data_IF_063786791133
#
_entry.id   IF_063786791133
#
_cell.length_a   1.000
_cell.length_b   1.000
_cell.length_c   1.000
_cell.angle_alpha   90.00
_cell.angle_beta   90.00
_cell.angle_gamma   90.00
#
_symmetry.space_group_name_H-M   'P 1'
#
loop_
_entity.id
_entity.type
_entity.pdbx_description
1 polymer ?
#
# COMPACT_ATOMS: atom_id res chain seq x y z
N UNK A 1 -56.28 6.73 -32.48
CA UNK A 1 -56.09 8.26 -32.63
C UNK A 1 -55.22 8.82 -33.56
N UNK A 2 -55.27 9.11 -35.32
CA UNK A 2 -53.91 9.46 -36.07
C UNK A 2 -53.83 11.08 -36.06
N UNK A 3 -53.04 11.61 -36.15
CA UNK A 3 -52.15 12.55 -37.37
C UNK A 3 -51.03 12.46 -36.69
N UNK A 4 -49.73 12.03 -37.32
CA UNK A 4 -48.72 12.11 -38.37
C UNK A 4 -48.74 14.37 -38.67
N UNK A 5 -47.18 13.99 -38.89
CA UNK A 5 -46.38 15.04 -39.65
C UNK A 5 -45.10 14.74 -39.76
N UNK A 6 -44.87 14.37 -40.56
CA UNK A 6 -43.70 14.23 -41.45
C UNK A 6 -42.76 15.35 -42.16
N UNK A 7 -41.73 15.40 -42.05
CA UNK A 7 -40.63 16.57 -43.03
C UNK A 7 -39.71 16.20 -44.13
N UNK A 8 -39.72 16.04 -45.06
CA UNK A 8 -38.72 15.91 -46.26
C UNK A 8 -37.30 16.26 -46.05
N UNK A 9 -37.04 15.52 -46.54
CA UNK A 9 -35.35 15.58 -47.02
C UNK A 9 -35.13 16.87 -48.15
N UNK A 10 -33.92 17.58 -47.82
CA UNK A 10 -33.29 17.99 -49.13
C UNK A 10 -31.67 17.37 -48.74
N UNK A 11 -31.10 16.99 -49.96
CA UNK A 11 -29.76 16.28 -50.09
C UNK A 11 -28.53 17.62 -49.92
N UNK A 12 -27.54 16.48 -49.58
CA UNK A 12 -25.75 16.71 -50.07
C UNK A 12 -25.17 15.77 -49.55
N UNK A 13 -24.48 15.17 -51.22
CA UNK A 13 -23.47 14.07 -51.51
C UNK A 13 -22.51 14.79 -51.28
N UNK A 14 -21.39 14.17 -50.08
CA UNK A 14 -20.32 14.65 -50.03
C UNK A 14 -19.81 13.39 -49.80
N UNK A 15 -18.84 12.56 -50.40
CA UNK A 15 -16.95 12.36 -50.06
C UNK A 15 -17.29 11.13 -48.56
N UNK A 16 -16.83 9.96 -48.97
CA UNK A 16 -16.73 8.95 -47.85
C UNK A 16 -15.53 9.25 -47.05
N UNK A 17 -15.79 9.06 -45.74
CA UNK A 17 -14.37 8.75 -44.86
C UNK A 17 -14.96 7.46 -43.70
N UNK A 18 -14.23 6.34 -42.98
CA UNK A 18 -14.68 5.00 -42.88
C UNK A 18 -15.34 5.48 -41.19
N UNK A 19 -16.03 4.34 -41.16
CA UNK A 19 -16.79 4.57 -40.02
C UNK A 19 -15.19 4.03 -38.93
N UNK A 20 -14.30 4.71 -38.28
CA UNK A 20 -13.94 4.81 -37.27
C UNK A 20 -14.86 4.00 -36.18
N UNK A 21 -14.87 2.83 -35.81
CA UNK A 21 -15.52 2.39 -34.88
C UNK A 21 -14.64 3.20 -33.59
N UNK A 22 -15.70 3.85 -33.05
CA UNK A 22 -15.62 4.18 -31.55
C UNK A 22 -14.58 3.34 -30.64
N UNK A 23 -13.24 3.17 -30.65
CA UNK A 23 -13.21 2.44 -29.25
C UNK A 23 -12.91 2.23 -28.34
N UNK A 24 -13.77 1.13 -27.59
CA UNK A 24 -14.75 1.39 -26.59
C UNK A 24 -14.08 2.31 -25.31
N UNK A 25 -15.90 3.50 -24.74
CA UNK A 25 -14.90 4.33 -23.75
C UNK A 25 -14.37 3.17 -22.74
N UNK A 26 -13.19 3.67 -22.06
CA UNK A 26 -12.76 2.51 -20.92
C UNK A 26 -13.15 2.00 -19.66
N UNK A 27 -13.25 0.96 -20.01
CA UNK A 27 -14.30 0.30 -18.32
C UNK A 27 -14.30 1.34 -17.32
N UNK A 28 -14.90 1.05 -16.64
CA UNK A 28 -14.85 1.77 -15.37
C UNK A 28 -13.90 1.10 -14.71
N UNK A 29 -13.53 0.09 -14.74
CA UNK A 29 -12.09 -0.45 -14.22
C UNK A 29 -10.99 -0.32 -14.68
N UNK A 30 -11.11 0.95 -15.66
CA UNK A 30 -9.16 1.14 -15.84
C UNK A 30 -8.78 1.96 -15.25
N UNK A 31 -9.54 3.00 -14.36
CA UNK A 31 -8.73 4.03 -13.41
C UNK A 31 -8.16 3.32 -12.15
N UNK A 32 -7.19 4.04 -11.78
CA UNK A 32 -6.34 3.45 -10.68
C UNK A 32 -7.22 4.53 -9.66
N UNK A 33 -7.87 3.84 -8.44
CA UNK A 33 -8.29 3.86 -7.61
C UNK A 33 -7.48 3.91 -6.09
N UNK A 34 -6.57 2.84 -6.41
CA UNK A 34 -5.69 2.14 -5.06
C UNK A 34 -4.52 2.47 -5.36
N UNK A 35 -3.49 2.95 -4.50
CA UNK A 35 -2.22 3.53 -4.70
C UNK A 35 -1.30 2.65 -2.97
N UNK A 36 0.03 2.21 -3.81
CA UNK A 36 0.71 0.88 -2.60
C UNK A 36 0.87 2.73 -1.75
N UNK A 37 0.53 2.11 -0.37
CA UNK A 37 0.99 2.98 0.69
C UNK A 37 1.89 2.87 1.57
N UNK A 38 1.62 1.67 2.03
CA UNK A 38 3.17 0.58 3.02
C UNK A 38 2.73 -0.70 2.97
N UNK A 39 3.71 -1.36 3.18
CA UNK A 39 3.81 -2.87 3.51
C UNK A 39 4.41 -2.74 5.05
N UNK A 40 3.88 -4.06 6.39
CA UNK A 40 4.75 -4.08 7.22
C UNK A 40 4.81 -5.70 7.31
N UNK A 41 6.11 -5.98 8.19
CA UNK A 41 6.53 -7.49 8.01
C UNK A 41 6.87 -7.58 9.71
N UNK A 42 6.29 -8.59 10.35
CA UNK A 42 6.87 -9.18 11.68
C UNK A 42 8.04 -10.07 11.65
N UNK A 43 9.05 -9.28 12.02
CA UNK A 43 10.15 -10.28 12.33
C UNK A 43 10.91 -10.84 13.42
N UNK A 44 11.73 -11.54 13.72
CA UNK A 44 12.73 -12.13 14.70
C UNK A 44 12.79 -10.57 16.11
N UNK A 45 12.90 -10.89 17.00
CA UNK A 45 13.56 -10.24 17.83
C UNK A 45 14.61 -9.38 17.65
N UNK A 46 15.61 -10.27 17.90
CA UNK A 46 17.30 -9.71 16.91
C UNK A 46 17.15 -9.01 16.27
N UNK A 47 16.52 -9.49 14.77
CA UNK A 47 16.04 -8.23 13.62
C UNK A 47 15.67 -7.17 13.76
N UNK A 48 14.77 -7.63 14.36
CA UNK A 48 13.76 -5.97 14.96
C UNK A 48 14.41 -4.64 15.76
N UNK A 49 15.04 -5.40 16.83
CA UNK A 49 16.25 -4.75 17.89
C UNK A 49 17.31 -4.39 16.83
N UNK A 50 18.05 -4.80 15.98
CA UNK A 50 18.87 -4.08 15.13
C UNK A 50 19.09 -3.18 14.17
N UNK A 51 17.07 -2.99 13.83
CA UNK A 51 16.66 -2.29 13.07
C UNK A 51 16.53 -1.24 14.46
N UNK A 52 15.95 -1.61 15.13
CA UNK A 52 16.02 -0.27 15.86
C UNK A 52 17.01 0.86 16.19
N UNK A 53 17.99 -0.11 16.75
CA UNK A 53 19.57 0.64 16.99
C UNK A 53 20.49 1.13 15.54
N UNK A 54 19.97 0.54 14.51
CA UNK A 54 20.89 1.13 13.47
C UNK A 54 21.07 2.70 13.01
N UNK A 55 22.67 2.91 13.33
CA UNK A 55 23.06 4.24 13.10
C UNK A 55 22.22 4.67 11.09
N UNK A 56 23.25 3.67 10.92
CA UNK A 56 23.01 3.76 9.11
C UNK A 56 21.58 4.01 8.63
N UNK A 57 20.40 3.59 9.31
CA UNK A 57 19.27 3.41 8.27
C UNK A 57 18.69 4.95 9.60
N UNK A 58 19.06 6.10 10.28
CA UNK A 58 18.87 7.05 10.63
C UNK A 58 19.18 8.31 9.67
N UNK A 59 20.67 7.37 8.97
CA UNK A 59 21.08 8.42 7.78
C UNK A 59 20.30 7.73 6.40
N UNK A 60 20.15 6.99 6.31
CA UNK A 60 19.77 6.30 4.97
C UNK A 60 18.14 6.88 4.88
N UNK A 61 17.65 6.63 5.72
CA UNK A 61 15.91 7.15 5.49
C UNK A 61 15.18 8.09 6.74
N UNK A 62 14.35 8.82 6.14
CA UNK A 62 13.40 9.19 7.85
C UNK A 62 12.55 7.85 8.30
N UNK A 63 13.77 7.66 9.54
CA UNK A 63 13.50 6.58 10.18
C UNK A 63 12.85 6.71 11.28
N UNK A 64 12.08 6.37 11.80
CA UNK A 64 11.27 6.27 13.27
C UNK A 64 10.68 4.85 14.01
N UNK A 65 10.86 5.60 15.40
CA UNK A 65 10.69 4.18 16.11
C UNK A 65 9.44 4.96 16.87
N UNK A 66 8.20 4.41 17.09
CA UNK A 66 7.02 4.62 17.46
C UNK A 66 6.40 3.87 17.80
N UNK A 67 5.23 3.95 19.38
CA UNK A 67 4.38 3.61 19.58
C UNK A 67 3.47 4.30 18.95
N UNK A 68 2.21 3.81 18.33
CA UNK A 68 0.86 4.32 17.65
C UNK A 68 -0.51 3.68 18.84
N UNK A 69 -1.03 4.53 19.32
CA UNK A 69 -2.50 4.09 19.78
C UNK A 69 -3.39 4.46 18.76
N UNK A 70 -4.27 3.50 18.31
CA UNK A 70 -5.50 3.43 17.73
C UNK A 70 -7.06 2.88 18.06
N UNK A 71 -7.39 2.77 17.44
CA UNK A 71 -9.30 2.56 17.61
C UNK A 71 -9.53 1.56 18.61
N UNK A 72 -10.09 1.73 20.02
CA UNK A 72 -10.15 1.08 20.95
C UNK A 72 -9.12 0.51 22.09
N UNK A 73 -8.08 1.47 21.85
CA UNK A 73 -6.89 1.97 22.81
C UNK A 73 -5.60 0.69 22.30
N UNK A 74 -6.06 -0.23 21.30
CA UNK A 74 -5.09 -0.58 20.59
C UNK A 74 -4.07 -0.17 20.50
N UNK A 75 -2.45 -0.91 20.71
CA UNK A 75 -1.20 0.07 20.74
C UNK A 75 -0.19 -1.10 20.11
N UNK A 76 0.94 -0.26 18.93
CA UNK A 76 1.56 -1.06 18.62
C UNK A 76 3.12 -0.34 18.54
N UNK A 77 4.15 -0.71 18.68
CA UNK A 77 5.39 -0.63 18.51
C UNK A 77 5.82 -0.88 17.02
N UNK A 78 5.85 0.39 15.81
CA UNK A 78 7.15 0.02 14.73
C UNK A 78 8.34 0.87 14.63
N UNK A 79 8.96 0.28 14.15
CA UNK A 79 9.95 0.67 12.98
C UNK A 79 9.83 1.51 11.54
N UNK A 80 9.83 2.91 11.61
CA UNK A 80 9.25 3.08 10.31
C UNK A 80 10.15 3.88 8.91
N UNK A 81 10.20 3.23 7.80
CA UNK A 81 11.39 4.08 7.23
C UNK A 81 10.25 4.76 6.15
N UNK A 82 10.63 5.95 6.43
CA UNK A 82 9.48 7.09 5.71
C UNK A 82 9.70 7.63 4.34
N UNK A 83 9.49 7.84 3.30
CA UNK A 83 9.03 8.15 2.18
C UNK A 83 8.93 9.40 1.52
N UNK A 84 8.72 9.91 0.53
CA UNK A 84 8.11 10.91 -0.03
C UNK A 84 6.27 10.58 -0.31
N UNK A 85 5.85 9.43 -0.52
CA UNK A 85 4.90 8.61 -1.27
C UNK A 85 4.35 7.37 -0.42
N UNK A 86 5.56 6.58 0.32
CA UNK A 86 5.52 5.17 0.71
C UNK A 86 6.00 5.20 1.86
N UNK A 87 5.81 4.47 2.45
CA UNK A 87 6.75 3.50 3.62
C UNK A 87 6.78 2.19 3.78
N UNK A 88 7.75 1.62 4.93
CA UNK A 88 8.06 0.48 5.42
C UNK A 88 7.80 0.33 6.61
N UNK A 89 6.77 -0.69 7.63
CA UNK A 89 6.68 -0.62 8.89
C UNK A 89 7.13 -1.68 9.29
N UNK A 90 8.10 -1.88 10.36
CA UNK A 90 8.95 -2.92 10.83
C UNK A 90 8.95 -3.48 11.91
N UNK A 91 7.86 -4.79 11.97
CA UNK A 91 7.64 -4.91 14.05
C UNK A 91 8.32 -6.22 14.14
N UNK A 92 8.99 -6.28 15.50
CA UNK A 92 9.11 -7.58 16.25
C UNK A 92 8.03 -8.26 16.84
N UNK A 93 8.54 -9.41 16.64
CA UNK A 93 7.19 -10.51 17.71
C UNK A 93 6.73 -9.63 18.91
N UNK A 94 5.75 -9.45 19.30
CA UNK A 94 5.48 -8.74 20.69
C UNK A 94 5.47 -7.38 20.38
N UNK A 95 5.30 -6.59 19.23
CA UNK A 95 5.20 -5.28 18.94
C UNK A 95 3.82 -4.91 19.04
N UNK A 96 2.45 -5.86 17.99
CA UNK A 96 1.18 -6.02 18.07
C UNK A 96 0.92 -7.15 18.71
N UNK A 97 -0.37 -6.77 18.88
CA UNK A 97 -1.12 -7.76 19.92
C UNK A 97 -1.36 -9.08 18.75
N UNK A 98 -1.94 -9.97 19.40
CA UNK A 98 -2.64 -11.26 18.50
C UNK A 98 -2.01 -11.71 17.33
N UNK A 99 -2.88 -12.23 16.26
CA UNK A 99 -2.32 -12.81 15.46
C UNK A 99 -1.04 -11.88 14.32
N UNK A 100 -1.69 -10.59 14.30
CA UNK A 100 -0.73 -9.55 13.96
C UNK A 100 0.73 -9.32 14.21
N UNK A 101 1.11 -9.86 15.72
CA UNK A 101 1.87 -9.70 16.21
C UNK A 101 3.47 -10.78 15.98
N UNK A 102 2.66 -12.00 15.30
CA UNK A 102 3.31 -13.35 15.25
C UNK A 102 4.35 -12.95 14.24
N UNK A 103 5.31 -13.96 14.05
CA UNK A 103 6.33 -14.27 13.00
C UNK A 103 6.34 -14.70 11.60
N UNK A 104 6.44 -14.23 10.96
CA UNK A 104 6.02 -13.75 9.42
C UNK A 104 4.58 -13.73 9.07
N UNK A 105 4.06 -12.77 10.07
CA UNK A 105 2.62 -11.53 10.17
C UNK A 105 3.22 -10.98 9.17
N UNK A 106 2.20 -10.10 8.05
CA UNK A 106 2.84 -9.18 7.44
C UNK A 106 1.50 -8.55 6.79
N UNK A 107 1.59 -7.23 6.75
CA UNK A 107 -0.01 -6.93 5.35
C UNK A 107 0.45 -5.58 4.86
N UNK A 108 -0.29 -5.27 4.05
CA UNK A 108 -0.50 -4.61 2.92
C UNK A 108 -1.77 -3.27 3.27
N UNK A 109 -1.24 -2.28 2.92
CA UNK A 109 -1.93 -1.24 3.24
C UNK A 109 -2.17 -0.51 1.93
N UNK A 110 -3.62 0.03 1.21
CA UNK A 110 -3.21 0.72 0.24
C UNK A 110 -4.54 1.53 -0.01
N UNK A 111 -3.91 3.05 -0.53
CA UNK A 111 -4.74 3.91 -0.20
C UNK A 111 -4.97 4.77 -1.47
N UNK A 112 -6.36 5.45 -1.25
CA UNK A 112 -7.12 6.63 -2.30
C UNK A 112 -6.18 7.80 -2.42
N UNK A 113 -6.21 8.26 -3.38
CA UNK A 113 -6.04 9.47 -3.49
C UNK A 113 -6.93 10.78 -3.84
N UNK A 114 -7.88 10.45 -3.61
CA UNK A 114 -9.25 11.13 -3.85
C UNK A 114 -10.30 10.87 -2.86
N UNK A 115 -10.79 11.90 -2.34
CA UNK A 115 -11.88 11.78 -1.36
C UNK A 115 -12.96 11.20 -2.07
N UNK A 116 -13.43 10.22 -1.79
CA UNK A 116 -14.94 8.99 -2.36
C UNK A 116 -14.31 7.63 -2.86
N UNK A 117 -13.30 7.80 -3.52
CA UNK A 117 -12.58 6.75 -4.30
C UNK A 117 -12.44 5.35 -3.63
N UNK A 118 -12.40 5.33 -1.69
CA UNK A 118 -13.01 3.90 -1.31
C UNK A 118 -14.38 3.79 -1.43
N UNK A 119 -14.97 4.54 -1.13
CA UNK A 119 -16.39 4.03 -1.90
C UNK A 119 -17.11 3.23 -3.12
N UNK A 120 -16.07 3.55 -3.81
CA UNK A 120 -16.13 3.61 -5.41
C UNK A 120 -15.34 1.99 -5.15
N UNK A 121 -13.97 1.84 -4.28
CA UNK A 121 -13.41 0.40 -4.20
C UNK A 121 -14.47 -0.70 -3.39
N UNK A 122 -15.46 0.04 -2.66
CA UNK A 122 -16.26 -0.83 -1.63
C UNK A 122 -17.32 -1.47 -2.95
N UNK A 123 -17.96 -0.86 -3.69
CA UNK A 123 -19.00 -1.04 -4.61
C UNK A 123 -18.21 -2.06 -5.43
N UNK A 124 -17.06 -2.00 -6.03
CA UNK A 124 -16.47 -2.90 -6.64
C UNK A 124 -16.16 -4.27 -6.19
N UNK A 125 -15.82 -4.32 -5.01
CA UNK A 125 -15.58 -5.42 -4.40
C UNK A 125 -16.84 -6.38 -4.39
N UNK A 126 -17.82 -5.95 -4.04
CA UNK A 126 -19.46 -6.33 -3.91
C UNK A 126 -19.87 -7.00 -5.45
N UNK A 127 -19.54 -6.32 -6.30
CA UNK A 127 -19.60 -6.88 -8.00
C UNK A 127 -18.37 -7.45 -8.22
N UNK A 128 -17.31 -7.93 -8.11
CA UNK A 128 -16.13 -8.97 -8.21
C UNK A 128 -16.61 -10.06 -6.92
N UNK A 129 -17.78 -10.00 -6.11
CA UNK A 129 -18.48 -11.06 -5.49
C UNK A 129 -17.93 -11.53 -3.92
N UNK A 130 -17.51 -10.22 -3.59
CA UNK A 130 -16.64 -10.00 -2.27
C UNK A 130 -18.31 -9.92 -1.29
N UNK A 131 -18.89 -10.07 -1.23
CA UNK A 131 -20.54 -9.82 -0.59
C UNK A 131 -20.53 -9.02 0.36
N UNK A 132 -19.43 -9.28 1.39
CA UNK A 132 -19.85 -8.66 2.81
C UNK A 132 -18.28 -7.56 3.06
N UNK A 133 -17.61 -6.79 2.37
CA UNK A 133 -16.83 -6.06 2.34
C UNK A 133 -16.42 -5.36 3.97
N UNK A 134 -15.00 -6.03 4.82
CA UNK A 134 -15.79 -4.98 6.77
C UNK A 134 -15.12 -4.07 6.79
N UNK A 135 -16.35 -3.24 6.77
CA UNK A 135 -15.53 -1.82 6.98
C UNK A 135 -15.13 -1.26 8.20
N UNK A 136 -14.07 -0.18 8.70
CA UNK A 136 -14.00 0.08 9.87
C UNK A 136 -13.12 1.27 9.62
N UNK A 137 -13.66 2.60 10.81
CA UNK A 137 -12.97 3.52 10.48
C UNK A 137 -11.45 2.96 11.99
N UNK A 138 -10.18 3.80 11.77
CA UNK A 138 -8.99 3.60 12.30
C UNK A 138 -9.17 5.15 13.07
N UNK A 139 -8.94 5.04 14.13
CA UNK A 139 -8.32 6.24 14.56
C UNK A 139 -6.60 6.50 15.29
N UNK A 140 -6.56 7.30 15.95
CA UNK A 140 -4.86 7.88 16.15
C UNK A 140 -5.10 9.22 17.11
N UNK A 141 -4.78 8.09 18.24
CA UNK A 141 -3.84 9.48 19.44
C UNK A 141 -2.80 9.95 19.18
N UNK A 142 -1.90 10.55 19.72
CA UNK A 142 -0.82 11.62 19.38
C UNK A 142 -0.23 11.26 20.76
N UNK A 143 -1.01 10.56 21.93
CA UNK A 143 -0.29 10.31 23.53
C UNK A 143 -1.16 11.39 24.34
N UNK A 144 -2.05 12.61 24.06
CA UNK A 144 -3.16 13.11 24.76
C UNK A 144 -4.01 12.67 25.58
N UNK A 145 -4.04 11.35 24.58
CA UNK A 145 -6.30 10.89 25.56
C UNK A 145 -6.93 11.20 24.42
N UNK A 146 -6.39 12.29 23.62
CA UNK A 146 -7.83 12.39 22.33
C UNK A 146 -7.33 11.77 20.88
N UNK A 147 -8.26 10.87 20.57
CA UNK A 147 -8.38 10.28 19.22
C UNK A 147 -8.34 11.21 17.78
N UNK A 148 -8.48 10.58 16.88
CA UNK A 148 -8.72 11.70 15.96
C UNK A 148 -9.11 10.74 14.60
N UNK A 149 -10.14 10.63 14.00
CA UNK A 149 -10.52 10.01 13.03
C UNK A 149 -9.70 9.69 11.73
N UNK A 150 -8.80 8.43 11.47
CA UNK A 150 -7.51 8.63 10.77
C UNK A 150 -7.60 8.69 9.31
N UNK A 151 -8.39 6.90 9.34
CA UNK A 151 -8.66 6.89 7.61
C UNK A 151 -9.85 5.83 8.25
N UNK A 152 -11.00 5.82 7.12
CA UNK A 152 -11.92 4.58 6.66
C UNK A 152 -10.81 3.33 6.29
N UNK A 153 -11.49 2.02 6.48
CA UNK A 153 -10.54 0.96 5.69
C UNK A 153 -11.64 -0.07 5.35
N UNK A 154 -11.35 -0.75 4.49
CA UNK A 154 -11.89 -2.02 4.25
C UNK A 154 -11.05 -3.29 4.24
N UNK A 155 -11.14 -4.18 4.73
CA UNK A 155 -10.99 -5.49 4.28
C UNK A 155 -11.81 -6.47 3.35
N UNK A 156 -11.29 -7.41 2.65
CA UNK A 156 -12.22 -8.14 2.17
C UNK A 156 -12.65 -9.24 2.77
N UNK A 157 -11.60 -10.06 4.20
CA UNK A 157 -12.15 -10.60 5.04
C UNK A 157 -11.14 -10.33 6.48
N UNK A 158 -11.72 -10.48 7.59
CA UNK A 158 -11.32 -10.81 8.54
C UNK A 158 -10.49 -12.03 9.36
N UNK A 159 -10.76 -12.69 8.76
CA UNK A 159 -9.63 -14.32 8.57
C UNK A 159 -8.91 -14.68 7.91
N UNK A 160 -8.09 -14.87 8.47
CA UNK A 160 -6.34 -14.98 7.82
C UNK A 160 -5.65 -15.67 8.45
N UNK A 161 -4.18 -16.33 7.63
CA UNK A 161 -3.49 -17.10 8.13
C UNK A 161 -2.43 -15.91 8.72
N UNK A 162 -1.68 -15.39 7.86
CA UNK A 162 -0.16 -15.04 7.90
C UNK A 162 -0.45 -13.03 7.66
N UNK A 163 -1.45 -13.35 6.47
CA UNK A 163 -1.19 -11.92 5.52
C UNK A 163 -2.77 -11.25 5.04
N UNK A 164 -2.81 -10.05 5.80
CA UNK A 164 -4.06 -8.84 5.57
C UNK A 164 -3.42 -7.86 4.76
N UNK A 165 -5.05 -7.44 3.53
CA UNK A 165 -4.34 -6.06 2.77
C UNK A 165 -5.56 -5.58 3.39
N UNK A 166 -5.40 -4.36 2.86
CA UNK A 166 -6.32 -3.35 3.03
C UNK A 166 -6.59 -1.97 2.57
N UNK A 167 -7.56 -1.60 2.03
CA UNK A 167 -7.98 0.10 1.36
C UNK A 167 -8.07 0.83 2.69
N UNK A 168 -7.40 2.17 2.16
CA UNK A 168 -7.78 2.88 3.60
C UNK A 168 -8.19 4.45 2.67
N UNK A 169 -8.82 4.94 3.36
CA UNK A 169 -8.52 6.32 2.56
C UNK A 169 -8.73 7.40 3.89
N UNK A 170 -8.03 8.48 4.07
CA UNK A 170 -7.52 9.29 5.14
C UNK A 170 -8.73 10.22 5.65
N UNK A 171 -8.85 10.38 6.16
CA UNK A 171 -9.89 11.40 7.18
C UNK A 171 -9.65 13.12 6.64
N UNK A 172 -10.10 13.34 6.28
CA UNK A 172 -10.26 15.06 6.83
C UNK A 172 -10.21 15.82 7.98
N UNK A 173 -10.43 14.87 8.96
CA UNK A 173 -10.37 15.47 10.82
C UNK A 173 -8.72 15.15 10.79
N UNK A 174 -8.14 14.11 10.67
CA UNK A 174 -6.57 13.83 10.63
C UNK A 174 -5.93 14.96 9.78
N UNK A 175 -6.26 15.38 8.95
CA UNK A 175 -5.28 16.61 8.15
C UNK A 175 -5.69 17.92 8.33
N UNK A 176 -6.71 18.17 9.48
CA UNK A 176 -7.14 19.19 9.75
C UNK A 176 -6.22 19.49 11.16
N UNK A 177 -6.11 18.07 11.53
CA UNK A 177 -4.79 18.31 13.13
C UNK A 177 -3.80 18.38 12.72
N UNK A 178 -3.46 19.63 13.56
CA UNK A 178 -1.77 20.49 13.72
C UNK A 178 -0.91 19.57 14.36
N UNK A 179 -1.39 18.36 14.73
CA UNK A 179 -0.39 17.64 15.55
C UNK A 179 0.32 16.37 14.35
N UNK A 180 -0.91 16.27 13.64
CA UNK A 180 -0.45 15.57 12.35
C UNK A 180 0.77 15.73 11.51
N UNK A 181 1.03 17.50 11.74
CA UNK A 181 1.64 17.65 10.70
C UNK A 181 1.93 17.67 8.85
N UNK A 182 0.86 17.53 8.68
CA UNK A 182 0.47 16.82 7.08
C UNK A 182 0.75 17.90 6.04
N UNK A 183 1.07 17.73 5.25
CA UNK A 183 1.41 18.61 3.94
C UNK A 183 -0.12 19.35 3.94
N UNK A 184 -0.22 20.35 3.01
CA UNK A 184 -1.77 21.06 2.57
C UNK A 184 -2.18 20.25 1.16
N UNK A 185 -2.97 20.18 0.89
CA UNK A 185 -3.93 19.34 -0.33
C UNK A 185 -3.37 20.05 -1.21
N UNK A 186 -2.81 19.41 -2.45
CA UNK A 186 -2.11 19.48 -3.98
C UNK A 186 -3.69 20.04 -4.56
N UNK A 187 -4.95 19.47 -4.18
CA UNK A 187 -6.10 19.29 -5.28
C UNK A 187 -7.14 19.56 -4.53
N UNK A 188 -8.63 19.85 -4.66
CA UNK A 188 -9.56 20.09 -3.82
C UNK A 188 -9.72 18.11 -3.78
N UNK A 189 -10.32 17.91 -2.52
CA UNK A 189 -10.64 16.43 -2.30
C UNK A 189 -9.23 15.53 -2.16
N UNK A 190 -7.85 16.41 -2.10
CA UNK A 190 -6.77 15.48 -1.92
C UNK A 190 -6.73 14.82 -0.69
N UNK A 191 -6.88 13.78 -0.69
CA UNK A 191 -6.09 12.50 0.61
C UNK A 191 -5.48 11.45 0.63
N UNK A 192 -4.34 12.33 -0.04
CA UNK A 192 -3.30 11.02 -1.18
C UNK A 192 -2.12 11.09 0.41
N UNK A 193 -1.42 9.75 -0.16
CA UNK A 193 -0.62 9.64 0.78
C UNK A 193 0.64 10.56 0.74
N UNK A 194 0.61 11.11 -0.43
CA UNK A 194 1.71 12.10 -0.14
C UNK A 194 1.78 13.45 1.15
N UNK A 195 0.62 13.84 0.95
CA UNK A 195 0.00 14.25 1.94
C UNK A 195 0.67 14.08 3.69
N UNK A 196 -0.25 12.86 3.40
CA UNK A 196 0.28 12.43 4.72
C UNK A 196 1.43 11.88 5.77
N UNK A 197 2.63 12.22 4.44
CA UNK A 197 3.95 11.96 5.07
C UNK A 197 4.77 13.01 5.00
N UNK A 198 5.92 13.46 5.75
CA UNK A 198 6.72 14.36 5.79
C UNK A 198 7.16 14.45 4.76
N UNK A 199 8.12 16.02 4.64
CA UNK A 199 8.85 16.25 3.75
C UNK A 199 10.49 15.91 4.33
N UNK A 200 10.45 15.26 5.09
CA UNK A 200 11.90 15.33 6.10
C UNK A 200 12.99 14.06 5.02
N UNK A 201 11.74 12.91 4.52
CA UNK A 201 12.96 12.97 3.71
C UNK A 201 13.64 12.87 2.66
N UNK A 202 13.86 14.41 2.27
CA UNK A 202 14.40 15.15 1.34
C UNK A 202 15.96 15.09 1.84
N UNK A 203 16.38 14.82 2.90
CA UNK A 203 17.75 15.26 3.55
C UNK A 203 18.06 13.62 3.88
N UNK A 204 17.25 12.53 2.95
CA UNK A 204 18.00 11.13 3.64
C UNK A 204 18.30 10.63 2.10
N UNK A 205 18.91 9.43 2.36
CA UNK A 205 19.11 8.60 0.85
C UNK A 205 17.72 7.96 0.53
N UNK A 206 17.28 7.30 1.16
CA UNK A 206 15.19 6.52 0.55
C UNK A 206 14.83 7.54 0.07
N UNK A 207 14.02 7.43 -0.69
CA UNK A 207 13.07 8.47 -1.28
C UNK A 207 11.75 7.62 -0.85
N UNK A 208 11.57 6.64 -1.75
CA UNK A 208 9.92 5.69 -1.81
C UNK A 208 10.22 4.15 -1.82
N UNK A 209 9.40 3.29 -1.42
CA UNK A 209 9.41 2.30 -1.74
C UNK A 209 8.85 1.90 -3.35
N UNK A 210 9.68 1.06 -3.68
CA UNK A 210 9.29 0.44 -5.22
C UNK A 210 9.09 -0.48 -5.90
N UNK A 211 9.36 -1.53 -5.05
CA UNK A 211 8.69 -3.12 -4.49
C UNK A 211 8.76 -3.57 -3.59
N UNK A 212 8.24 -4.30 -3.31
CA UNK A 212 7.64 -5.49 -2.52
C UNK A 212 7.66 -6.54 -2.20
N UNK A 213 8.01 -7.94 -1.56
CA UNK A 213 7.70 -9.23 -2.13
C UNK A 213 7.70 -9.50 -0.86
N UNK A 214 6.48 -10.21 -0.99
CA UNK A 214 6.09 -11.03 0.43
C UNK A 214 6.01 -12.50 0.06
N UNK A 215 6.10 -13.33 0.87
CA UNK A 215 5.33 -14.70 0.97
C UNK A 215 4.07 -15.03 1.49
N UNK A 216 3.42 -15.47 1.42
CA UNK A 216 1.68 -15.49 1.53
C UNK A 216 1.53 -16.93 1.62
N UNK A 217 0.17 -17.30 2.17
CA UNK A 217 -0.56 -18.16 2.06
C UNK A 217 -1.27 -18.56 0.95
N UNK A 218 -1.86 -19.58 0.11
CA UNK A 218 -2.39 -19.75 -0.74
C UNK A 218 -4.44 -18.88 -0.57
N UNK A 219 -4.40 -19.25 0.64
CA UNK A 219 -5.95 -18.57 1.43
C UNK A 219 -5.63 -17.05 1.15
N UNK A 220 -4.86 -16.74 2.08
CA UNK A 220 -4.24 -14.68 2.12
C UNK A 220 -4.30 -14.34 0.55
N UNK A 221 -3.77 -15.36 -0.06
CA UNK A 221 -2.86 -14.70 -1.70
C UNK A 221 -4.96 -14.50 -2.01
N UNK A 222 -5.26 -15.67 -2.20
CA UNK A 222 -6.56 -15.41 -2.86
C UNK A 222 -7.60 -14.69 -1.96
N UNK A 223 -8.02 -14.16 -1.25
CA UNK A 223 -8.80 -13.58 -0.29
C UNK A 223 -8.52 -11.89 -0.44
N UNK A 224 -7.51 -11.29 -1.31
CA UNK A 224 -6.74 -10.18 -1.21
C UNK A 224 -6.33 -10.07 -2.88
N UNK A 225 -6.45 -10.95 -3.68
CA UNK A 225 -6.06 -10.65 -5.59
C UNK A 225 -7.71 -9.92 -5.56
N UNK A 226 -8.81 -9.96 -4.68
CA UNK A 226 -9.93 -9.08 -5.44
C UNK A 226 -9.39 -7.79 -5.38
N UNK A 227 -9.09 -6.91 -3.90
CA UNK A 227 -8.61 -5.82 -3.53
C UNK A 227 -7.73 -5.38 -4.72
N UNK A 228 -6.71 -6.05 -5.19
CA UNK A 228 -5.81 -5.17 -6.01
C UNK A 228 -6.65 -5.22 -7.37
N UNK A 229 -7.18 -5.95 -7.68
CA UNK A 229 -8.14 -6.06 -9.16
C UNK A 229 -9.14 -4.58 -8.77
N UNK A 230 -10.08 -4.25 -7.96
CA UNK A 230 -10.74 -3.35 -8.15
C UNK A 230 -10.31 -2.02 -7.68
N UNK A 231 -8.68 -2.34 -7.38
CA UNK A 231 -8.42 -1.07 -6.98
C UNK A 231 -7.31 -0.33 -8.12
N UNK A 232 -7.52 -1.08 -9.37
CA UNK A 232 -6.88 -0.79 -10.67
C UNK A 232 -5.51 -1.15 -10.96
N UNK A 233 -5.04 -2.47 -10.39
CA UNK A 233 -3.63 -3.10 -10.61
C UNK A 233 -3.93 -3.86 -11.56
N UNK A 234 -2.66 -4.00 -12.15
CA UNK A 234 -2.55 -4.96 -13.61
C UNK A 234 -1.84 -6.32 -12.30
N UNK A 235 -3.00 -7.05 -12.26
CA UNK A 235 -2.26 -8.40 -11.69
C UNK A 235 -2.03 -9.30 -12.40
N UNK A 236 -1.01 -10.42 -12.77
CA UNK A 236 -0.55 -11.14 -13.06
C UNK A 236 -0.15 -12.46 -12.61
N UNK A 237 -0.81 -13.90 -12.87
CA UNK A 237 -0.36 -14.61 -12.20
C UNK A 237 1.31 -14.99 -12.51
N UNK A 238 2.08 -15.97 -11.50
CA UNK A 238 3.72 -16.11 -11.65
C UNK A 238 3.67 -17.64 -12.09
N UNK A 239 4.88 -18.52 -12.43
CA UNK A 239 4.72 -19.68 -12.01
C UNK A 239 5.07 -19.83 -10.48
N UNK A 240 4.70 -21.20 -10.29
CA UNK A 240 4.65 -21.64 -8.68
C UNK A 240 3.08 -21.07 -8.20
N UNK A 241 2.48 -20.80 -8.50
CA UNK A 241 1.06 -20.14 -7.94
C UNK A 241 1.39 -18.55 -6.90
N UNK A 242 2.15 -17.75 -7.74
CA UNK A 242 2.35 -16.42 -6.99
C UNK A 242 1.54 -15.68 -7.73
N UNK A 243 1.66 -14.40 -7.40
CA UNK A 243 1.40 -13.12 -8.26
C UNK A 243 1.81 -11.54 -7.99
N UNK A 244 2.26 -10.93 -9.14
CA UNK A 244 2.74 -9.68 -9.20
C UNK A 244 1.40 -8.90 -9.67
N UNK A 245 1.27 -8.11 -8.97
CA UNK A 245 0.43 -7.05 -8.87
C UNK A 245 1.91 -5.37 -9.65
N UNK A 246 0.93 -4.78 -10.82
CA UNK A 246 1.92 -3.47 -10.96
C UNK A 246 0.70 -2.57 -11.23
N UNK A 247 0.78 -1.18 -11.37
CA UNK A 247 0.42 -0.10 -11.18
C UNK A 247 0.32 0.59 -9.88
N UNK A 248 0.06 2.14 -9.62
CA UNK A 248 -0.09 2.06 -8.34
C UNK A 248 1.10 2.79 -7.75
N UNK A 249 2.55 2.82 -8.51
CA UNK A 249 3.31 3.47 -8.17
C UNK A 249 4.55 2.30 -7.84
N UNK A 250 4.42 1.30 -6.83
CA UNK A 250 4.94 0.15 -6.93
C UNK A 250 4.36 -1.35 -7.26
N UNK A 251 5.51 -2.29 -7.54
CA UNK A 251 5.52 -3.25 -7.94
C UNK A 251 5.26 -4.39 -6.29
N UNK A 252 4.40 -5.15 -6.82
CA UNK A 252 4.06 -5.77 -5.71
C UNK A 252 4.21 -7.71 -6.10
N UNK A 253 5.06 -7.90 -5.24
CA UNK A 253 4.61 -9.62 -5.63
C UNK A 253 4.51 -10.49 -4.64
N UNK A 254 3.77 -11.43 -4.61
CA UNK A 254 3.17 -12.22 -4.05
C UNK A 254 3.80 -13.58 -4.48
N UNK A 255 4.97 -14.68 -3.48
CA UNK A 255 4.71 -15.63 -3.67
C UNK A 255 3.61 -16.62 -2.56
N UNK A 256 3.14 -17.72 -3.22
CA UNK A 256 2.08 -18.64 -2.62
C UNK A 256 3.26 -19.41 -1.57
N UNK A 257 2.90 -19.76 -0.08
CA UNK A 257 4.18 -20.95 0.44
C UNK A 257 3.04 -20.86 1.19
N UNK A 258 3.40 -22.05 2.50
CA UNK A 258 3.38 -22.51 3.09
C UNK A 258 3.41 -21.64 4.60
N UNK A 259 2.26 -21.58 5.59
CA UNK A 259 2.43 -20.33 6.61
C UNK A 259 3.94 -20.32 7.62
N UNK A 260 5.01 -21.23 7.83
CA UNK A 260 6.31 -21.43 8.29
C UNK A 260 7.45 -20.75 7.26
N UNK A 261 6.53 -20.57 6.34
CA UNK A 261 7.53 -20.05 4.81
C UNK A 261 7.03 -18.11 5.15
N UNK A 262 5.59 -18.15 5.34
CA UNK A 262 5.14 -17.00 5.03
C UNK A 262 5.99 -15.31 5.86
N UNK A 263 5.63 -14.06 5.35
CA UNK A 263 6.49 -13.39 5.70
C UNK A 263 7.32 -12.17 4.94
N UNK A 264 7.53 -10.84 5.27
CA UNK A 264 8.20 -9.87 4.38
C UNK A 264 9.43 -10.43 3.56
N UNK A 265 10.02 -10.63 2.14
CA UNK A 265 11.43 -11.09 2.21
C UNK A 265 12.28 -10.27 1.36
N UNK A 266 11.45 -8.83 0.62
CA UNK A 266 12.15 -8.26 0.13
C UNK A 266 11.81 -7.15 0.18
N UNK A 267 12.24 -5.69 -0.05
CA UNK A 267 11.81 -4.22 -0.35
C UNK A 267 13.16 -3.70 -1.11
N UNK A 268 12.35 -2.62 -1.89
CA UNK A 268 12.86 -2.47 -2.90
C UNK A 268 13.06 -0.63 -3.39
N UNK A 269 14.18 0.09 -2.77
CA UNK A 269 13.93 1.39 -2.41
C UNK A 269 14.15 2.07 -3.93
N UNK A 270 13.32 3.48 -4.35
CA UNK A 270 14.39 4.38 -5.09
C UNK A 270 15.35 5.70 -4.40
N UNK A 271 16.22 5.72 -4.79
CA UNK A 271 16.80 7.15 -3.41
C UNK A 271 16.99 8.36 -4.22
N UNK A 272 17.19 9.22 -3.41
CA UNK A 272 16.65 10.61 -3.98
C UNK A 272 17.93 11.30 -4.62
N UNK A 273 19.24 10.48 -4.38
CA UNK A 273 20.60 10.85 -5.31
C UNK A 273 21.02 9.10 -5.72
N UNK A 274 21.77 9.07 -6.50
CA UNK A 274 22.15 8.05 -6.75
C UNK A 274 23.74 7.76 -6.26
N UNK A 275 24.17 6.68 -5.61
CA UNK A 275 25.46 6.45 -4.70
C UNK A 275 26.34 5.86 -6.32
N UNK A 276 27.67 6.34 -5.35
CA UNK A 276 28.55 5.68 -6.67
C UNK A 276 29.56 4.27 -6.52
N UNK A 277 29.53 3.84 -4.86
CA UNK A 277 30.05 2.62 -5.01
C UNK A 277 29.23 1.80 -3.77
N UNK A 278 28.76 0.57 -4.00
CA UNK A 278 27.86 0.16 -2.91
C UNK A 278 28.16 -0.06 -1.78
N UNK A 279 27.37 0.26 -1.04
CA UNK A 279 27.25 -0.30 0.63
C UNK A 279 26.56 -1.35 0.81
N UNK A 280 26.69 -1.99 1.47
CA UNK A 280 26.25 -3.39 2.40
C UNK A 280 25.85 -3.27 3.69
N UNK A 281 25.01 -3.28 4.23
CA UNK A 281 24.58 -3.37 5.99
C UNK A 281 24.18 -4.30 5.82
N UNK A 282 24.35 -5.22 6.96
CA UNK A 282 23.66 -6.26 7.90
C UNK A 282 22.92 -5.91 9.44
N UNK A 283 21.87 -5.84 8.80
CA UNK A 283 20.73 -5.72 10.18
C UNK A 283 20.57 -6.54 10.71
N UNK A 284 20.49 -7.03 11.69
CA UNK A 284 20.07 -8.82 12.54
C UNK A 284 20.01 -9.67 11.29
N UNK A 285 19.39 -10.50 11.31
CA UNK A 285 19.21 -11.29 9.72
C UNK A 285 18.66 -10.84 8.48
N UNK A 286 18.87 -9.89 8.24
CA UNK A 286 18.52 -9.00 7.36
C UNK A 286 19.48 -8.40 6.41
N UNK A 287 19.90 -8.11 4.97
CA UNK A 287 21.13 -7.33 4.76
C UNK A 287 20.13 -6.18 3.49
N UNK A 288 20.13 -5.46 4.02
CA UNK A 288 20.30 -4.10 3.01
C UNK A 288 21.77 -3.31 1.99
N UNK A 289 21.70 -3.83 0.63
CA UNK A 289 22.45 -3.18 0.05
C UNK A 289 21.88 -1.63 -0.75
N UNK A 290 22.69 -0.83 -0.79
CA UNK A 290 22.08 0.28 -0.68
C UNK A 290 23.55 0.52 -2.41
N UNK A 291 22.93 0.88 -3.97
CA UNK A 291 23.61 1.17 -5.37
C UNK A 291 24.26 -0.26 -5.31
N UNK A 292 25.29 0.11 -6.42
CA UNK A 292 25.77 1.76 -7.03
C UNK A 292 24.24 1.97 -7.71
N UNK A 293 24.33 3.41 -8.28
CA UNK A 293 23.03 4.19 -8.98
C UNK A 293 22.15 4.37 -7.57
N UNK A 294 21.02 4.45 -8.15
CA UNK A 294 19.46 5.23 -7.40
C UNK A 294 18.77 4.01 -7.14
N UNK A 295 19.73 3.01 -6.86
CA UNK A 295 18.54 2.20 -6.16
C UNK A 295 18.83 1.20 -4.74
N UNK A 296 17.86 0.91 -3.89
CA UNK A 296 18.46 0.17 -2.88
C UNK A 296 17.84 -1.03 -2.49
N UNK A 297 18.28 -2.42 -1.90
CA UNK A 297 17.48 -3.36 -1.80
C UNK A 297 17.48 -4.57 -0.23
N UNK A 298 16.56 -4.20 0.42
CA UNK A 298 16.46 -5.03 1.64
C UNK A 298 16.11 -6.20 1.60
N UNK A 299 16.79 -7.21 2.04
CA UNK A 299 16.59 -8.51 1.83
C UNK A 299 16.85 -9.19 3.31
N UNK A 300 15.28 -9.91 3.81
CA UNK A 300 15.21 -10.36 4.85
C UNK A 300 15.36 -12.22 4.89
N UNK A 301 15.91 -13.14 5.43
CA UNK A 301 15.92 -14.21 5.46
C UNK A 301 14.79 -14.71 6.11
N UNK A 302 14.18 -15.89 5.55
CA UNK A 302 12.98 -16.36 5.84
C UNK A 302 12.87 -16.82 6.66
N UNK A 303 11.87 -16.11 7.69
CA UNK A 303 11.22 -16.66 8.87
C UNK A 303 12.46 -16.59 10.24
N UNK A 304 13.39 -15.56 10.21
CA UNK A 304 14.60 -15.50 10.82
C UNK A 304 15.46 -16.62 11.65
N UNK A 305 15.28 -17.77 11.24
CA UNK A 305 15.90 -19.38 10.73
C UNK A 305 17.31 -19.17 10.11
N UNK A 306 18.18 -19.69 10.55
CA UNK A 306 19.83 -20.08 9.99
C UNK A 306 19.68 -21.55 9.50
#
# INVERSE_FOLDING_TARGET
>A
MIIVLAVALAGAVGGGVGTAQAEGSPSSHDRQLLFYNHSYGVLDRETADAIEHSDYLRDFANFQVRTTTGTGGETWTGRYLMGRETYVELFGVGDIAGQDGTLGSAGLGLSTERAGDLATVTERLKDEGVADPVEFLQTRDFGDGVPVPWFDAILTTTEYDAFGAWAMEYRPEYFADPRGKTEPASFPGDVGRERYLSDDYRTHLMRDVTSVHLAVTEGDLADNVPLLRVGGFAVRTVADGGVVASRGGTTIRFDAVPRDQAGLQRVEFSLNRPVKDRHVEQIGLSTLAVGPGSRAVWTFAANGTK
#
